data_IF_348878705542
#
_entry.id   IF_348878705542
#
_cell.length_a   1.000
_cell.length_b   1.000
_cell.length_c   1.000
_cell.angle_alpha   90.00
_cell.angle_beta   90.00
_cell.angle_gamma   90.00
#
_symmetry.space_group_name_H-M   'P 1'
#
loop_
_entity.id
_entity.type
_entity.pdbx_description
1 polymer ?
#
# COMPACT_ATOMS: atom_id res chain seq x y z
N UNK A 1 24.42 -26.65 -4.15
CA UNK A 1 23.42 -25.99 -5.10
C UNK A 1 22.93 -25.04 -4.88
N UNK A 2 23.64 -24.18 -5.35
CA UNK A 2 23.43 -22.55 -4.96
C UNK A 2 21.98 -22.61 -5.58
N UNK A 3 20.76 -22.53 -5.41
CA UNK A 3 19.67 -21.51 -5.62
C UNK A 3 19.47 -20.32 -6.16
N UNK A 4 19.68 -19.85 -7.32
CA UNK A 4 19.49 -18.63 -7.92
C UNK A 4 19.02 -18.46 -7.97
N UNK A 5 19.20 -16.74 -7.19
CA UNK A 5 18.20 -16.25 -6.32
C UNK A 5 17.15 -15.83 -7.71
N UNK A 6 17.55 -15.48 -8.75
CA UNK A 6 17.04 -15.38 -9.99
C UNK A 6 15.53 -16.22 -10.15
N UNK A 7 15.88 -17.32 -9.88
CA UNK A 7 14.80 -18.34 -10.17
C UNK A 7 13.12 -17.93 -9.06
N UNK A 8 14.01 -17.94 -7.87
CA UNK A 8 13.16 -17.49 -6.72
C UNK A 8 12.43 -16.55 -7.04
N UNK A 9 13.18 -15.57 -7.45
CA UNK A 9 12.12 -14.29 -7.71
C UNK A 9 11.56 -14.39 -8.60
N UNK A 10 11.42 -15.13 -9.92
CA UNK A 10 10.37 -15.41 -10.92
C UNK A 10 9.23 -15.79 -10.43
N UNK A 11 9.93 -17.08 -9.36
CA UNK A 11 8.50 -17.68 -8.91
C UNK A 11 7.94 -17.31 -8.13
N UNK A 12 8.12 -16.46 -7.32
CA UNK A 12 7.12 -15.37 -6.36
C UNK A 12 6.39 -14.35 -7.45
N UNK A 13 7.08 -13.70 -8.60
CA UNK A 13 6.17 -12.78 -9.73
C UNK A 13 5.57 -14.02 -9.89
N UNK A 14 5.34 -15.29 -10.35
CA UNK A 14 4.27 -16.08 -10.93
C UNK A 14 3.62 -16.11 -10.38
N UNK A 15 3.62 -16.84 -8.70
CA UNK A 15 3.08 -16.84 -8.07
C UNK A 15 1.86 -15.77 -7.67
N UNK A 16 2.51 -14.50 -7.43
CA UNK A 16 1.52 -13.18 -7.40
C UNK A 16 1.06 -12.80 -8.50
N UNK A 17 1.02 -13.04 -9.59
CA UNK A 17 0.35 -12.89 -10.92
C UNK A 17 -0.96 -13.67 -10.93
N UNK A 18 -0.89 -15.29 -10.67
CA UNK A 18 -2.32 -16.29 -10.46
C UNK A 18 -3.20 -15.44 -9.24
N UNK A 19 -2.39 -14.20 -8.04
CA UNK A 19 -3.36 -13.79 -7.41
C UNK A 19 -4.63 -13.09 -8.03
N UNK A 20 -5.55 -12.91 -7.82
CA UNK A 20 -6.52 -11.97 -8.53
C UNK A 20 -6.17 -10.44 -8.22
N UNK A 21 -5.96 -9.80 -8.85
CA UNK A 21 -5.98 -8.05 -8.86
C UNK A 21 -7.24 -7.53 -8.47
N UNK A 22 -7.40 -6.62 -7.65
CA UNK A 22 -8.79 -6.06 -6.93
C UNK A 22 -8.61 -4.75 -6.79
N UNK A 23 -9.65 -3.93 -6.97
CA UNK A 23 -9.86 -2.30 -6.76
C UNK A 23 -10.05 -2.68 -5.09
N UNK A 24 -8.83 -1.65 -4.35
CA UNK A 24 -9.07 -1.29 -3.28
C UNK A 24 -8.32 -0.40 -2.32
N UNK A 25 -8.50 0.09 -1.21
CA UNK A 25 -7.56 1.41 -0.40
C UNK A 25 -6.91 0.38 0.67
N UNK A 26 -6.33 0.93 0.17
CA UNK A 26 -4.44 0.26 1.43
C UNK A 26 -4.08 1.33 1.76
N UNK A 27 -3.16 0.77 2.91
CA UNK A 27 -2.47 1.87 3.79
C UNK A 27 -1.09 1.46 3.85
N UNK A 28 -0.20 2.27 3.77
CA UNK A 28 1.82 2.39 4.37
C UNK A 28 2.01 3.54 5.67
N UNK A 29 2.81 3.31 6.06
CA UNK A 29 3.30 4.20 7.67
C UNK A 29 4.43 4.96 7.03
N UNK A 30 4.21 5.63 5.84
CA UNK A 30 5.67 6.30 5.34
C UNK A 30 4.88 7.88 4.56
N UNK A 31 5.17 8.60 4.99
CA UNK A 31 4.35 10.19 4.33
C UNK A 31 5.73 11.23 3.89
N UNK A 32 6.43 11.32 2.36
CA UNK A 32 7.18 12.18 2.02
C UNK A 32 6.33 13.71 2.38
N UNK A 33 6.68 14.07 2.78
CA UNK A 33 6.27 15.48 3.25
C UNK A 33 6.79 16.58 2.67
N UNK A 34 8.00 16.40 1.67
CA UNK A 34 8.72 17.04 0.98
C UNK A 34 7.72 17.71 -0.71
N UNK A 35 6.99 16.41 -0.97
CA UNK A 35 6.07 16.91 -1.82
C UNK A 35 5.22 17.95 -1.69
N UNK A 36 5.43 18.74 -2.56
CA UNK A 36 4.85 20.40 -2.62
C UNK A 36 3.58 20.26 -3.51
N UNK A 37 3.87 19.63 -4.67
CA UNK A 37 2.76 19.55 -6.10
C UNK A 37 2.67 18.12 -6.11
N UNK A 38 1.99 17.69 -6.50
CA UNK A 38 1.40 16.34 -7.29
C UNK A 38 2.23 15.97 -8.06
N UNK A 39 2.94 14.49 -8.00
CA UNK A 39 3.87 14.12 -9.38
C UNK A 39 3.48 12.40 -8.96
N UNK A 40 3.94 11.88 -10.81
CA UNK A 40 3.79 10.40 -10.90
C UNK A 40 5.40 9.85 -10.06
N UNK A 41 5.00 8.91 -9.41
CA UNK A 41 6.21 8.10 -8.71
C UNK A 41 5.65 6.82 -9.20
N UNK A 42 7.00 5.93 -9.65
CA UNK A 42 7.20 4.52 -10.38
C UNK A 42 7.84 4.03 -9.03
N UNK A 43 7.26 2.73 -8.82
CA UNK A 43 8.13 1.62 -8.04
C UNK A 43 8.68 0.11 -8.82
N UNK A 44 10.07 0.24 -8.93
CA UNK A 44 10.76 -0.64 -9.51
C UNK A 44 10.71 -2.15 -8.76
N UNK A 45 10.06 -1.74 -7.71
CA UNK A 45 10.24 -3.12 -7.04
C UNK A 45 8.90 -3.34 -6.17
N UNK A 46 7.99 -4.45 -6.01
CA UNK A 46 6.97 -4.98 -4.95
C UNK A 46 6.44 -4.15 -4.19
N UNK A 47 5.72 -3.68 -4.18
CA UNK A 47 5.06 -2.40 -2.75
C UNK A 47 3.93 -3.06 -2.02
N UNK A 48 4.65 -3.52 -1.26
CA UNK A 48 3.71 -3.59 0.13
C UNK A 48 2.41 -2.52 0.53
N UNK A 49 1.58 -3.03 1.15
CA UNK A 49 0.15 -1.93 1.16
C UNK A 49 -0.63 -3.08 2.59
N UNK A 50 -1.12 -2.59 3.10
CA UNK A 50 -1.75 -3.26 4.55
C UNK A 50 -3.34 -2.64 4.55
N UNK A 51 -4.14 -3.90 4.46
CA UNK A 51 -5.70 -3.26 4.78
C UNK A 51 -5.98 -2.63 6.43
N UNK A 52 -4.88 -3.14 7.26
CA UNK A 52 -4.60 -2.48 9.06
C UNK A 52 -4.20 -1.50 8.90
N UNK A 53 -4.72 -0.57 9.42
CA UNK A 53 -3.97 0.59 10.03
C UNK A 53 -3.01 0.92 10.81
N UNK A 54 -3.37 0.33 11.87
CA UNK A 54 -2.16 -0.48 13.36
C UNK A 54 -1.46 -0.92 12.29
N UNK A 55 -1.00 -1.72 11.58
CA UNK A 55 -0.39 -2.64 11.26
C UNK A 55 0.81 -1.62 9.86
N UNK A 56 -0.15 -0.83 9.38
CA UNK A 56 0.60 0.41 8.64
C UNK A 56 1.79 1.04 9.08
N UNK A 57 1.50 1.47 10.40
CA UNK A 57 1.83 2.61 11.28
C UNK A 57 2.25 2.63 12.75
N UNK A 58 2.39 0.96 12.55
CA UNK A 58 2.40 0.57 13.83
C UNK A 58 1.60 1.04 15.61
N UNK A 59 0.54 0.86 15.12
CA UNK A 59 -0.31 1.28 15.86
C UNK A 59 -0.45 2.84 16.34
N UNK A 60 -0.25 3.69 15.15
CA UNK A 60 0.13 5.35 15.08
C UNK A 60 1.28 5.56 16.28
N UNK A 61 2.61 4.82 16.44
CA UNK A 61 3.29 5.17 16.72
C UNK A 61 4.21 6.44 15.79
N UNK A 62 3.93 6.20 14.83
CA UNK A 62 4.59 7.21 13.82
C UNK A 62 2.93 7.62 13.18
N UNK A 63 2.52 9.00 13.39
CA UNK A 63 1.23 9.62 13.09
C UNK A 63 0.89 9.61 11.15
N UNK A 64 1.48 8.93 10.14
CA UNK A 64 2.01 9.02 9.28
C UNK A 64 1.46 8.33 8.73
N UNK A 65 0.04 8.70 7.41
CA UNK A 65 -0.48 7.56 6.80
C UNK A 65 -0.50 8.07 5.02
N UNK A 66 0.06 6.90 4.21
CA UNK A 66 0.15 7.32 3.30
C UNK A 66 -1.28 5.89 2.77
N UNK A 67 -2.58 6.46 1.83
CA UNK A 67 -3.23 5.79 1.60
C UNK A 67 -3.44 5.36 0.00
N UNK A 68 -3.35 4.34 -0.37
CA UNK A 68 -3.10 3.90 -1.97
C UNK A 68 -4.77 3.03 -2.16
N UNK A 69 -4.67 4.24 -2.90
CA UNK A 69 -6.31 3.55 -3.76
C UNK A 69 -5.79 3.08 -5.61
N UNK A 70 -6.41 1.99 -5.19
CA UNK A 70 -5.48 0.98 -6.59
C UNK A 70 -6.30 0.06 -7.39
N UNK A 71 -5.80 -0.47 -8.43
CA UNK A 71 -6.95 -1.20 -9.05
C UNK A 71 -6.31 -2.80 -9.19
N UNK A 72 -5.19 -2.61 -9.23
CA UNK A 72 -4.19 -3.45 -9.53
C UNK A 72 -3.30 -4.85 -7.87
N UNK A 73 -4.05 -4.09 -6.97
CA UNK A 73 -3.17 -4.29 -5.70
C UNK A 73 -3.63 -6.02 -5.71
N UNK A 74 -3.00 -6.97 -4.87
CA UNK A 74 -3.08 -8.10 -5.23
C UNK A 74 -2.96 -8.60 -3.52
N UNK A 75 -4.21 -9.01 -2.75
CA UNK A 75 -4.64 -9.17 -1.55
C UNK A 75 -3.50 -10.72 -1.23
N UNK A 76 -2.36 -10.82 -0.69
CA UNK A 76 -1.64 -11.93 -0.12
C UNK A 76 -1.76 -12.94 0.92
N UNK A 77 -2.68 -12.23 1.71
CA UNK A 77 -2.93 -12.74 3.12
C UNK A 77 -3.26 -14.33 3.21
N UNK A 78 -4.08 -14.56 2.08
CA UNK A 78 -4.45 -16.56 2.22
C UNK A 78 -3.47 -17.41 2.32
N UNK A 79 -2.33 -16.60 1.09
CA UNK A 79 -1.28 -17.32 1.16
C UNK A 79 -0.40 -17.35 2.12
N UNK A 80 0.11 -16.28 2.88
CA UNK A 80 0.77 -15.90 4.43
C UNK A 80 0.27 -16.80 5.12
N UNK A 81 -1.27 -16.98 5.87
CA UNK A 81 -2.04 -17.46 6.67
C UNK A 81 -1.70 -18.88 6.88
N UNK A 82 -1.03 -19.77 5.47
CA UNK A 82 -0.21 -21.15 5.91
C UNK A 82 1.43 -20.41 6.92
N UNK A 83 1.67 -19.80 7.00
CA UNK A 83 2.13 -19.25 8.11
C UNK A 83 2.39 -18.87 9.19
N UNK A 84 2.70 -20.02 10.10
CA UNK A 84 1.94 -19.56 11.67
C UNK A 84 2.78 -18.14 12.03
N UNK A 85 3.19 -17.02 11.40
CA UNK A 85 3.13 -15.76 11.48
C UNK A 85 1.76 -15.07 11.68
N UNK A 86 2.01 -13.88 12.28
CA UNK A 86 0.70 -12.65 11.88
C UNK A 86 0.61 -12.62 11.22
N UNK A 87 -1.03 -12.44 10.87
CA UNK A 87 -1.90 -12.02 9.93
C UNK A 87 -1.08 -10.63 9.48
N UNK A 88 -0.49 -10.02 8.57
CA UNK A 88 -0.26 -8.91 7.96
C UNK A 88 -1.37 -8.14 7.05
N UNK A 89 -2.36 -8.84 6.66
CA UNK A 89 -3.77 -8.32 5.84
C UNK A 89 -2.71 -7.76 4.60
N UNK A 90 -1.97 -8.14 3.93
CA UNK A 90 -0.95 -7.87 3.19
C UNK A 90 -1.69 -7.80 1.50
N UNK A 91 -1.39 -6.93 0.97
CA UNK A 91 -1.52 -6.09 -0.36
C UNK A 91 -0.36 -6.08 -1.22
N UNK A 92 0.01 -6.26 -2.41
CA UNK A 92 1.53 -6.66 -3.11
C UNK A 92 0.91 -5.64 -4.58
N UNK A 93 1.43 -4.64 -4.78
CA UNK A 93 1.44 -4.21 -6.20
C UNK A 93 2.93 -4.95 -6.78
N UNK A 94 2.73 -5.14 -8.12
CA UNK A 94 3.75 -5.32 -9.21
C UNK A 94 4.64 -4.58 -8.96
N UNK A 95 6.22 -5.02 -9.67
CA UNK A 95 7.18 -3.96 -9.78
C UNK A 95 6.70 -3.66 -11.25
N UNK A 96 6.99 -2.18 -11.12
CA UNK A 96 6.33 -1.21 -12.32
C UNK A 96 5.19 -0.57 -11.97
N UNK A 97 4.33 -0.70 -10.79
CA UNK A 97 3.43 -0.29 -10.63
C UNK A 97 3.68 1.31 -10.53
N UNK A 98 2.58 2.11 -11.36
CA UNK A 98 2.69 3.52 -10.99
C UNK A 98 1.83 4.37 -9.81
N UNK A 99 1.74 5.40 -9.74
CA UNK A 99 1.20 6.45 -8.38
C UNK A 99 1.11 7.99 -8.99
N UNK A 100 0.15 8.63 -8.67
CA UNK A 100 0.06 9.61 -8.41
C UNK A 100 0.29 10.17 -7.32
N UNK A 101 1.34 10.53 -6.60
CA UNK A 101 0.89 11.00 -5.51
C UNK A 101 0.69 12.15 -5.28
N UNK A 102 0.03 12.38 -4.13
CA UNK A 102 -0.39 13.60 -3.83
C UNK A 102 0.29 14.76 -2.82
N UNK A 103 0.00 16.17 -2.32
CA UNK A 103 0.44 16.46 -1.44
C UNK A 103 0.53 16.02 -0.02
N UNK A 104 0.75 15.79 0.61
CA UNK A 104 0.26 15.49 2.30
C UNK A 104 -0.15 16.93 2.86
N UNK A 105 -1.23 16.11 3.97
CA UNK A 105 -2.25 16.91 4.87
C UNK A 105 -2.40 16.38 5.96
N UNK A 106 -2.14 17.20 7.03
CA UNK A 106 -3.14 16.87 8.29
C UNK A 106 -4.81 16.71 8.09
N UNK A 107 -4.67 15.61 9.16
CA UNK A 107 -6.26 15.38 9.52
C UNK A 107 -6.52 14.36 10.44
N UNK A 108 -7.15 14.97 11.56
CA UNK A 108 -7.42 14.44 12.45
C UNK A 108 -6.65 13.87 13.63
N UNK A 109 -5.14 14.80 13.70
CA UNK A 109 -4.26 14.45 13.97
C UNK A 109 -2.81 13.50 13.47
N UNK A 110 -3.28 13.09 12.71
CA UNK A 110 -2.48 12.15 11.38
C UNK A 110 -1.99 12.95 10.06
N UNK A 111 -0.86 12.35 9.78
CA UNK A 111 -0.55 13.27 8.62
C UNK A 111 -0.66 12.05 7.56
N UNK A 112 -1.94 12.81 6.50
CA UNK A 112 -1.99 11.42 5.29
C UNK A 112 -1.51 12.06 3.85
N UNK A 113 -1.92 11.57 3.24
CA UNK A 113 -0.98 11.37 1.37
C UNK A 113 -1.28 10.32 0.88
N UNK A 114 -2.23 10.45 -0.27
CA UNK A 114 -2.43 9.73 -0.53
C UNK A 114 -1.88 9.68 -2.42
N UNK A 115 -2.04 8.27 -3.10
CA UNK A 115 -1.12 7.73 -3.91
C UNK A 115 -2.59 6.89 -4.99
N UNK A 116 -2.52 7.83 -5.86
CA UNK A 116 -3.24 6.88 -6.97
C UNK A 116 -3.05 5.82 -8.18
N UNK A 117 -2.96 4.75 -8.23
CA UNK A 117 -2.63 3.88 -9.22
C UNK A 117 -2.58 4.47 -10.40
N UNK A 118 -2.03 4.74 -11.21
CA UNK A 118 -1.55 5.04 -12.69
C UNK A 118 -1.67 3.76 -13.21
N UNK A 119 -2.64 3.28 -14.31
CA UNK A 119 -2.73 2.39 -15.53
C UNK A 119 -2.30 2.94 -17.06
N UNK A 120 -1.26 2.18 -17.47
CA UNK A 120 -0.98 2.96 -18.87
C UNK A 120 -1.66 2.07 -19.64
N UNK A 121 -1.98 3.01 -20.13
CA UNK A 121 -3.02 2.47 -21.67
C UNK A 121 -1.86 1.92 -22.85
N UNK A 122 -2.29 0.56 -23.19
CA UNK A 122 -1.18 0.05 -24.30
C UNK A 122 -1.81 1.01 -26.15
N UNK A 123 -2.64 1.20 -25.94
CA UNK A 123 -3.10 1.96 -26.90
C UNK A 123 -3.20 2.97 -27.35
N UNK A 124 -2.82 3.73 -26.32
CA UNK A 124 -2.85 5.27 -26.31
C UNK A 124 -1.20 5.84 -25.84
N UNK A 125 -0.43 6.62 -26.11
CA UNK A 125 0.63 7.10 -25.26
C UNK A 125 0.26 7.99 -24.12
N UNK A 126 -0.38 7.51 -23.15
CA UNK A 126 -1.33 8.28 -22.30
C UNK A 126 -1.42 7.28 -20.82
N UNK A 127 -1.43 7.68 -20.08
CA UNK A 127 -2.02 6.73 -18.91
C UNK A 127 -3.05 7.51 -18.06
N UNK A 128 -4.11 6.42 -17.52
CA UNK A 128 -5.34 6.92 -16.78
C UNK A 128 -5.10 6.51 -15.59
N UNK A 129 -5.23 7.26 -14.44
CA UNK A 129 -5.89 7.19 -13.00
C UNK A 129 -6.89 5.95 -13.10
N UNK A 130 -6.54 4.71 -12.12
CA UNK A 130 -7.14 3.42 -12.04
C UNK A 130 -8.91 4.09 -11.44
N UNK A 131 -8.74 4.87 -10.09
CA UNK A 131 -9.70 4.67 -9.88
C UNK A 131 -9.90 6.39 -9.66
N UNK A 132 -10.01 7.35 -10.34
CA UNK A 132 -9.86 8.73 -10.34
C UNK A 132 -10.84 9.50 -8.89
N UNK A 133 -9.90 9.81 -8.11
CA UNK A 133 -10.74 10.41 -6.53
C UNK A 133 -11.28 11.93 -7.07
N UNK A 134 -12.78 11.94 -7.45
CA UNK A 134 -13.33 12.95 -7.17
C UNK A 134 -13.86 14.09 -6.08
N UNK A 135 -13.79 13.03 -4.84
CA UNK A 135 -13.98 13.38 -3.73
C UNK A 135 -12.90 12.90 -2.51
N UNK A 136 -12.68 13.54 -1.64
CA UNK A 136 -11.95 12.65 -0.60
C UNK A 136 -13.13 11.44 0.48
N UNK A 137 -14.18 11.54 -0.43
CA UNK A 137 -15.55 10.61 0.65
C UNK A 137 -14.83 9.24 0.57
N UNK A 138 -14.74 8.54 -0.34
CA UNK A 138 -14.39 7.34 -0.43
C UNK A 138 -13.35 6.70 0.23
N UNK A 139 -12.29 7.42 0.46
CA UNK A 139 -10.60 7.36 1.40
C UNK A 139 -11.01 7.84 2.76
N UNK A 140 -12.26 8.74 3.17
CA UNK A 140 -12.52 9.25 4.64
C UNK A 140 -13.30 7.94 4.99
N UNK A 141 -14.02 7.41 4.11
CA UNK A 141 -15.19 6.91 4.40
C UNK A 141 -14.07 5.27 4.87
N UNK A 142 -12.85 4.53 4.71
CA UNK A 142 -11.92 3.88 5.29
C UNK A 142 -11.67 4.40 6.04
N UNK A 143 -10.67 5.40 6.10
CA UNK A 143 -9.65 5.99 6.82
C UNK A 143 -10.17 6.38 8.53
N UNK A 144 -11.45 7.10 8.42
CA UNK A 144 -11.94 7.30 9.68
C UNK A 144 -11.91 6.16 10.61
N UNK A 145 -12.86 5.13 10.41
CA UNK A 145 -13.38 4.19 11.34
C UNK A 145 -11.82 3.79 11.42
N UNK A 146 -10.76 3.15 10.34
CA UNK A 146 -9.60 2.74 10.57
C UNK A 146 -8.31 3.55 11.91
N UNK A 147 -8.95 4.50 12.02
CA UNK A 147 -7.96 5.49 12.82
C UNK A 147 -8.79 5.45 14.02
N UNK A 148 -10.20 4.98 14.58
CA UNK A 148 -10.88 4.89 15.33
C UNK A 148 -10.57 3.62 16.08
N UNK A 149 -10.49 2.91 15.36
CA UNK A 149 -9.96 1.49 15.75
C UNK A 149 -8.26 1.54 16.28
N UNK A 150 -7.23 1.98 15.26
CA UNK A 150 -5.97 1.96 16.23
C UNK A 150 -6.20 2.88 17.06
N UNK A 151 -7.03 4.06 17.61
CA UNK A 151 -6.82 4.74 18.68
C UNK A 151 -7.48 3.71 20.21
N UNK A 152 -8.36 3.14 19.42
CA UNK A 152 -9.02 2.30 20.76
C UNK A 152 -9.29 1.31 20.90
N UNK A 153 -8.09 0.69 19.97
CA UNK A 153 -8.17 -0.98 20.44
C UNK A 153 -6.69 -1.41 19.62
N UNK A 154 -5.68 -0.76 20.02
CA UNK A 154 -4.28 -1.02 19.46
C UNK A 154 -3.82 -2.82 19.06
N UNK A 155 -3.19 -3.12 18.15
CA UNK A 155 -3.15 -4.64 18.02
C UNK A 155 -2.18 -4.93 18.66
N UNK A 156 -1.96 -6.17 19.63
CA UNK A 156 -0.52 -6.70 19.74
C UNK A 156 -0.04 -7.09 19.01
N UNK A 157 0.75 -6.92 18.29
CA UNK A 157 2.00 -7.13 17.08
C UNK A 157 3.61 -7.98 17.03
N UNK A 158 3.63 -8.58 16.37
CA UNK A 158 5.13 -8.80 17.41
C UNK A 158 5.84 -7.59 16.52
N UNK A 159 7.58 -7.73 17.09
CA UNK A 159 8.53 -6.73 16.47
C UNK A 159 8.08 -6.91 15.17
N UNK A 160 8.96 -5.49 14.56
CA UNK A 160 9.18 -5.56 13.16
C UNK A 160 7.93 -6.24 12.04
N UNK A 161 6.83 -6.53 12.85
CA UNK A 161 5.46 -6.89 11.80
C UNK A 161 5.33 -5.50 10.57
N UNK A 162 5.53 -4.07 11.21
CA UNK A 162 5.30 -3.09 10.60
C UNK A 162 6.30 -2.67 9.23
N UNK A 163 7.69 -3.16 9.69
CA UNK A 163 8.83 -2.35 8.95
C UNK A 163 8.57 -2.12 7.66
N UNK A 164 8.12 -3.21 6.75
CA UNK A 164 7.73 -2.98 5.29
C UNK A 164 6.80 -2.31 4.80
N UNK A 165 6.38 -2.14 5.80
CA UNK A 165 4.87 -0.46 5.34
C UNK A 165 5.70 0.63 5.95
N UNK A 166 7.00 0.52 6.40
CA UNK A 166 7.51 2.38 7.04
C UNK A 166 8.35 2.53 5.69
N UNK A 167 8.47 2.34 4.29
CA UNK A 167 9.52 3.09 3.55
C UNK A 167 8.75 3.70 2.46
N UNK A 168 9.47 4.49 1.81
CA UNK A 168 8.94 4.86 0.35
C UNK A 168 8.77 4.04 -0.35
N UNK A 169 7.59 4.76 -1.09
CA UNK A 169 7.23 4.00 -2.88
C UNK A 169 8.71 5.11 -3.24
N UNK A 170 9.20 4.13 -4.30
CA UNK A 170 10.08 4.87 -5.06
C UNK A 170 9.86 4.15 -6.24
#
# INVERSE_FOLDING_TARGET
MTENHSDKARGLLAALNMVPARPQITFRGYVDRTVDRMRVVGSPALTATTHSLEIATNNLARPEVAIVVGANGRDISPILEASPNFNLQEVTYLPNSYFLQHVAHEYNGVTIQVYEEIVLNSDSAGFTIAHPLRTWDPVLAVLDPALRTARERPLPMPEGSSDRFLEPIH
#
